data_IF_719547098252
#
_entry.id   IF_719547098252
#
_cell.length_a   1.000
_cell.length_b   1.000
_cell.length_c   1.000
_cell.angle_alpha   90.00
_cell.angle_beta   90.00
_cell.angle_gamma   90.00
#
_symmetry.space_group_name_H-M   'P 1'
#
loop_
_entity.id
_entity.type
_entity.pdbx_description
1 polymer ?
#
# COMPACT_ATOMS: atom_id res chain seq x y z
N UNK A 1 -18.37 -6.33 -9.77
CA UNK A 1 -18.59 -4.89 -9.36
C UNK A 1 -19.65 -3.61 -9.14
N UNK A 2 -20.74 -4.15 -8.91
CA UNK A 2 -21.85 -3.21 -8.81
C UNK A 2 -21.56 -2.65 -6.78
N UNK A 3 -20.73 -3.32 -5.65
CA UNK A 3 -20.42 -3.25 -4.39
C UNK A 3 -18.74 -1.90 -4.62
N UNK A 4 -18.39 -2.12 -5.69
CA UNK A 4 -17.19 -0.96 -5.37
C UNK A 4 -17.27 0.60 -5.62
N UNK A 5 -18.54 0.70 -6.69
CA UNK A 5 -18.52 2.42 -6.89
C UNK A 5 -18.83 3.16 -5.15
N UNK A 6 -20.13 2.31 -4.44
CA UNK A 6 -20.41 2.84 -3.37
C UNK A 6 -19.25 2.75 -2.26
N UNK A 7 -18.68 1.92 -2.43
CA UNK A 7 -17.88 1.83 -0.97
C UNK A 7 -16.23 2.94 -1.69
N UNK A 8 -16.66 3.09 -2.94
CA UNK A 8 -15.42 4.31 -3.44
C UNK A 8 -16.39 5.53 -3.22
N UNK A 9 -17.40 5.85 -3.21
CA UNK A 9 -17.98 7.00 -3.03
C UNK A 9 -17.87 7.28 -1.39
N UNK A 10 -17.97 6.51 -0.71
CA UNK A 10 -18.30 6.13 0.74
C UNK A 10 -16.34 6.88 1.33
N UNK A 11 -15.62 6.20 0.88
CA UNK A 11 -14.22 6.49 1.42
C UNK A 11 -13.84 8.07 0.49
N UNK A 12 -13.93 7.94 -0.46
CA UNK A 12 -13.73 9.59 -0.95
C UNK A 12 -14.43 10.81 -0.13
N UNK A 13 -15.61 10.17 0.31
CA UNK A 13 -16.10 11.74 1.45
C UNK A 13 -15.47 11.52 2.93
N UNK A 14 -15.47 10.30 3.09
CA UNK A 14 -14.56 9.99 4.68
C UNK A 14 -12.82 10.74 4.20
N UNK A 15 -12.36 10.49 3.31
CA UNK A 15 -10.94 11.54 3.18
C UNK A 15 -11.38 12.82 3.01
N UNK A 16 -12.61 13.20 2.17
CA UNK A 16 -12.27 14.61 2.20
C UNK A 16 -12.36 15.50 3.20
N UNK A 17 -13.67 15.23 4.19
CA UNK A 17 -13.52 15.40 5.43
C UNK A 17 -12.05 15.05 6.44
N UNK A 18 -11.50 14.19 6.65
CA UNK A 18 -10.39 13.60 7.27
C UNK A 18 -9.04 13.90 6.98
N UNK A 19 -8.97 14.74 5.20
CA UNK A 19 -7.72 14.97 4.74
C UNK A 19 -7.23 16.05 5.34
N UNK A 20 -7.07 17.28 6.39
CA UNK A 20 -6.73 18.07 6.62
C UNK A 20 -6.03 17.43 7.88
N UNK A 21 -6.30 16.87 8.38
CA UNK A 21 -5.45 15.92 9.72
C UNK A 21 -4.66 15.18 9.04
N UNK A 22 -4.86 14.09 7.98
CA UNK A 22 -4.43 13.21 7.45
C UNK A 22 -3.32 13.79 6.87
N UNK A 23 -3.15 14.81 5.81
CA UNK A 23 -1.84 15.48 5.45
C UNK A 23 -0.80 16.23 6.49
N UNK A 24 -1.34 16.53 7.50
CA UNK A 24 -0.69 17.38 9.02
C UNK A 24 -0.07 16.32 9.47
N UNK A 25 -0.37 15.00 9.66
CA UNK A 25 0.17 13.88 9.93
C UNK A 25 1.52 13.38 9.49
N UNK A 26 1.53 13.86 8.01
CA UNK A 26 2.40 13.15 7.20
C UNK A 26 3.71 13.97 6.86
N UNK A 27 3.15 15.38 7.02
CA UNK A 27 3.88 16.71 6.70
C UNK A 27 5.98 16.54 7.36
N UNK A 28 5.26 16.27 9.13
CA UNK A 28 6.37 16.14 9.46
C UNK A 28 7.56 14.60 8.69
N UNK A 29 6.43 13.68 8.76
CA UNK A 29 7.18 12.49 9.05
C UNK A 29 8.14 12.32 7.73
N UNK A 30 7.69 13.17 6.14
CA UNK A 30 8.18 13.59 4.70
C UNK A 30 9.73 14.10 5.06
N UNK A 31 9.68 15.10 5.97
CA UNK A 31 10.54 16.35 6.06
C UNK A 31 11.84 15.12 6.89
N UNK A 32 11.49 14.41 7.66
CA UNK A 32 12.38 13.38 8.68
C UNK A 32 13.02 12.26 7.34
N UNK A 33 12.18 11.58 6.71
CA UNK A 33 12.54 10.99 5.62
C UNK A 33 13.28 11.34 4.60
N UNK A 34 13.13 12.72 4.14
CA UNK A 34 14.16 12.95 3.30
C UNK A 34 15.75 13.38 4.25
N UNK A 35 15.51 13.81 4.96
CA UNK A 35 17.43 13.94 5.92
C UNK A 35 17.76 12.69 5.69
N UNK A 36 16.66 11.81 6.57
CA UNK A 36 16.86 10.04 6.38
C UNK A 36 17.41 9.78 5.50
N UNK A 37 17.16 10.17 4.41
CA UNK A 37 17.28 9.12 2.97
C UNK A 37 19.00 10.00 2.22
N UNK A 38 18.75 11.32 2.60
CA UNK A 38 20.22 11.65 2.37
C UNK A 38 20.48 12.79 3.14
N UNK A 39 21.92 12.38 3.99
CA UNK A 39 22.31 13.44 5.29
C UNK A 39 22.27 14.89 4.30
N UNK A 40 23.22 15.40 3.04
CA UNK A 40 22.82 15.86 2.58
C UNK A 40 21.92 17.18 2.34
N UNK A 41 20.74 16.85 2.67
CA UNK A 41 19.72 17.63 2.55
C UNK A 41 19.36 18.04 4.01
N UNK A 42 18.45 19.58 3.85
CA UNK A 42 18.42 20.09 5.15
C UNK A 42 16.70 20.91 5.06
N UNK A 43 15.83 20.25 5.55
CA UNK A 43 14.28 20.49 5.29
C UNK A 43 14.22 21.85 5.98
N UNK A 44 14.54 22.73 6.07
CA UNK A 44 14.30 24.19 6.79
C UNK A 44 12.52 24.86 6.53
N UNK A 45 11.89 24.53 5.71
CA UNK A 45 10.53 24.44 5.84
C UNK A 45 9.59 23.76 5.53
N UNK A 46 8.77 22.91 6.23
CA UNK A 46 7.23 22.25 5.29
C UNK A 46 5.93 23.12 6.11
N UNK A 47 5.21 23.04 4.72
CA UNK A 47 4.27 23.97 4.75
C UNK A 47 3.01 23.35 3.83
N UNK A 48 1.89 23.83 4.27
CA UNK A 48 0.53 23.79 3.72
C UNK A 48 -0.19 25.15 2.58
N UNK A 49 0.58 25.16 1.26
CA UNK A 49 -0.24 25.99 0.92
C UNK A 49 -1.34 26.08 -0.04
N UNK A 50 -1.95 26.80 -0.18
CA UNK A 50 -3.66 26.69 -1.26
C UNK A 50 -2.93 27.80 -2.19
N UNK A 51 -3.11 27.06 -3.42
CA UNK A 51 -3.65 27.64 -4.51
C UNK A 51 -4.43 27.39 -5.59
N UNK A 52 -5.07 28.30 -6.18
CA UNK A 52 -6.00 28.42 -6.96
C UNK A 52 -7.03 27.15 -6.24
N UNK A 53 -7.82 27.58 -4.91
CA UNK A 53 -8.46 26.40 -3.87
C UNK A 53 -8.13 24.98 -4.12
N UNK A 54 -6.66 24.27 -4.54
CA UNK A 54 -5.89 23.17 -4.58
C UNK A 54 -4.98 23.78 -3.43
N UNK A 55 -4.81 22.34 -2.26
CA UNK A 55 -3.93 22.21 -1.21
C UNK A 55 -2.61 21.97 -2.01
N UNK A 56 -1.23 22.16 -1.75
CA UNK A 56 -0.07 21.78 -1.94
C UNK A 56 0.77 21.55 -0.44
N UNK A 57 1.41 20.85 -0.23
CA UNK A 57 2.36 20.37 0.00
C UNK A 57 4.21 21.25 -0.29
N UNK A 58 4.28 22.05 0.30
CA UNK A 58 5.24 22.96 -0.08
C UNK A 58 6.66 22.24 1.15
N UNK A 59 7.32 21.82 0.40
CA UNK A 59 8.68 21.84 1.50
C UNK A 59 10.47 22.32 0.38
N UNK A 60 10.79 23.33 1.55
CA UNK A 60 11.98 24.24 1.18
C UNK A 60 13.52 23.33 1.31
N UNK A 61 14.00 22.69 0.83
CA UNK A 61 15.27 21.36 0.46
C UNK A 61 16.53 22.39 0.39
N UNK A 62 17.24 22.73 1.22
CA UNK A 62 18.68 23.52 1.03
C UNK A 62 19.58 21.86 1.35
N UNK A 63 20.61 21.88 -0.02
CA UNK A 63 21.40 20.63 -0.83
C UNK A 63 22.41 21.07 -1.14
N UNK A 64 23.10 20.53 0.04
CA UNK A 64 24.76 20.95 0.57
C UNK A 64 25.30 19.88 -0.15
N UNK A 65 25.32 19.88 -1.79
CA UNK A 65 26.29 18.56 -2.45
C UNK A 65 26.95 20.07 -3.86
N UNK A 66 27.98 19.34 -4.06
CA UNK A 66 28.44 20.22 -5.49
C UNK A 66 27.85 20.20 -6.49
N UNK A 67 27.86 21.01 -7.03
CA UNK A 67 26.69 20.86 -8.97
C UNK A 67 27.67 20.31 -9.72
N UNK A 68 27.12 19.40 -10.76
CA UNK A 68 27.88 18.49 -11.82
C UNK A 68 28.79 19.20 -12.62
N UNK A 69 27.80 20.23 -12.91
CA UNK A 69 27.76 20.74 -14.39
C UNK A 69 28.59 22.44 -14.10
N UNK A 70 29.45 22.73 -13.38
CA UNK A 70 30.10 23.76 -13.42
C UNK A 70 31.40 23.58 -12.82
N UNK A 71 32.62 23.01 -13.46
CA UNK A 71 34.02 22.66 -12.73
C UNK A 71 34.58 23.76 -12.41
N UNK A 72 34.54 25.10 -12.62
CA UNK A 72 35.02 26.45 -12.61
C UNK A 72 34.27 27.61 -11.66
N UNK A 73 33.18 27.52 -11.34
CA UNK A 73 32.31 28.24 -10.10
C UNK A 73 32.83 27.99 -8.52
N UNK A 74 33.15 28.62 -7.74
CA UNK A 74 33.68 28.53 -5.97
C UNK A 74 32.57 27.88 -5.42
N UNK A 75 32.70 26.58 -4.81
CA UNK A 75 32.24 25.71 -4.13
C UNK A 75 31.19 26.44 -3.00
N UNK A 76 30.46 27.90 -3.18
CA UNK A 76 29.66 28.10 -2.34
C UNK A 76 28.46 28.30 -2.29
N UNK A 77 27.63 27.67 -3.54
CA UNK A 77 26.36 27.98 -3.84
C UNK A 77 25.40 26.82 -3.07
N UNK A 78 25.20 27.02 -1.98
CA UNK A 78 24.07 26.79 -0.85
C UNK A 78 22.79 26.61 -2.02
N UNK A 79 22.43 25.95 -2.29
CA UNK A 79 21.37 25.74 -3.44
C UNK A 79 20.04 25.29 -2.72
N UNK A 80 19.09 26.08 -2.78
CA UNK A 80 17.83 25.42 -2.32
C UNK A 80 16.67 25.19 -3.22
N UNK A 81 16.03 24.34 -3.05
CA UNK A 81 14.89 24.17 -3.49
C UNK A 81 13.57 23.80 -3.30
N UNK A 82 12.80 24.39 -3.68
CA UNK A 82 10.94 24.52 -3.44
C UNK A 82 10.36 23.57 -4.00
N UNK A 83 9.95 22.64 -3.45
CA UNK A 83 9.64 21.37 -4.32
C UNK A 83 7.93 21.47 -3.60
N UNK A 84 6.90 21.03 -4.70
CA UNK A 84 5.35 21.29 -4.09
C UNK A 84 4.73 19.88 -4.87
N UNK A 85 4.31 19.14 -3.96
CA UNK A 85 3.34 18.08 -4.04
C UNK A 85 1.52 18.43 -3.42
N UNK A 86 0.95 17.93 -4.57
CA UNK A 86 -0.74 17.95 -4.08
C UNK A 86 -1.14 17.14 -2.91
N UNK A 87 -1.72 18.05 -1.69
CA UNK A 87 -1.94 16.88 -0.70
C UNK A 87 -3.01 16.00 -0.62
N UNK A 88 -3.89 16.29 -1.48
CA UNK A 88 -4.79 15.00 -1.86
C UNK A 88 -4.51 13.61 -2.50
N UNK A 89 -3.24 13.56 -3.53
CA UNK A 89 -2.34 12.29 -3.85
C UNK A 89 -2.16 11.42 -2.34
N UNK A 90 -1.80 12.15 -0.96
CA UNK A 90 -1.83 10.80 -0.62
C UNK A 90 -3.02 9.94 -0.06
N UNK A 91 -4.37 10.34 -0.36
CA UNK A 91 -5.61 9.86 0.19
C UNK A 91 -6.03 9.06 -0.85
N UNK A 92 -4.63 8.87 -2.22
CA UNK A 92 -4.96 7.62 -3.35
C UNK A 92 -4.96 6.38 -3.10
N UNK A 93 -3.55 6.37 -2.19
CA UNK A 93 -3.62 4.89 -1.76
C UNK A 93 -4.94 4.57 -1.11
N UNK A 94 -4.79 5.12 0.19
CA UNK A 94 -6.28 4.23 1.31
C UNK A 94 -7.25 4.17 0.45
N UNK A 95 -7.64 5.19 -0.20
CA UNK A 95 -9.25 5.19 -0.47
C UNK A 95 -9.10 4.20 -1.68
N UNK A 96 -8.28 3.59 -2.63
CA UNK A 96 -8.04 2.70 -2.89
C UNK A 96 -8.50 1.20 -2.36
N UNK A 97 -7.62 1.15 -1.70
CA UNK A 97 -7.22 -0.07 -1.12
C UNK A 97 -8.45 -0.69 -0.05
N UNK A 98 -9.01 0.71 0.50
CA UNK A 98 -9.92 0.28 1.67
C UNK A 98 -11.45 -0.50 1.08
N UNK A 99 -11.48 0.67 -0.09
CA UNK A 99 -12.70 0.02 -1.32
C UNK A 99 -12.84 -0.79 -1.34
N UNK A 100 -11.48 -1.39 -2.14
CA UNK A 100 -11.61 -2.96 -2.79
C UNK A 100 -11.38 -3.61 -1.97
N UNK A 101 -10.98 -3.29 -0.19
CA UNK A 101 -11.50 -4.38 1.33
C UNK A 101 -12.87 -4.55 1.28
N UNK A 102 -13.26 -3.41 0.97
CA UNK A 102 -15.02 -2.93 1.81
C UNK A 102 -15.62 -3.85 0.12
N UNK A 103 -15.49 -3.35 -0.95
CA UNK A 103 -16.40 -3.95 -2.06
C UNK A 103 -15.91 -6.07 -1.96
N UNK A 104 -14.87 -6.36 -1.62
CA UNK A 104 -14.78 -7.75 -2.09
C UNK A 104 -15.48 -8.71 -2.08
N UNK A 105 -16.00 -9.54 -2.44
CA UNK A 105 -17.09 -10.63 -2.24
C UNK A 105 -16.43 -11.55 -1.44
N UNK A 106 -17.32 -12.27 -0.83
CA UNK A 106 -16.81 -13.58 0.17
C UNK A 106 -16.45 -13.64 1.07
N UNK A 107 -15.62 -11.87 1.77
CA UNK A 107 -15.65 -11.72 3.21
C UNK A 107 -16.15 -11.04 3.96
N UNK A 108 -16.32 -12.36 5.65
CA UNK A 108 -17.10 -11.83 6.44
C UNK A 108 -16.45 -10.40 7.11
N UNK A 109 -17.34 -9.65 7.95
CA UNK A 109 -17.07 -8.64 8.30
C UNK A 109 -15.80 -8.38 9.17
N UNK A 110 -15.46 -9.24 10.13
CA UNK A 110 -14.88 -9.40 11.02
C UNK A 110 -13.37 -9.68 10.21
N UNK A 111 -13.34 -10.53 9.20
CA UNK A 111 -12.25 -10.94 8.10
C UNK A 111 -11.57 -9.09 7.85
N UNK A 112 -12.81 -8.74 7.37
CA UNK A 112 -12.59 -6.96 6.38
C UNK A 112 -12.25 -5.89 7.26
N UNK A 113 -12.44 -6.41 8.63
CA UNK A 113 -11.64 -5.37 9.67
C UNK A 113 -10.37 -5.87 9.59
N UNK A 114 -10.01 -7.22 9.73
CA UNK A 114 -8.41 -7.43 10.20
C UNK A 114 -7.61 -7.53 8.67
N UNK A 115 -8.05 -7.51 7.91
CA UNK A 115 -8.03 -7.19 6.02
C UNK A 115 -7.72 -5.31 6.16
N UNK A 116 -8.40 -4.48 6.84
CA UNK A 116 -8.18 -3.07 7.03
C UNK A 116 -7.05 -2.91 8.51
N UNK A 117 -6.59 -3.72 9.35
CA UNK A 117 -5.75 -2.99 10.19
C UNK A 117 -4.65 -3.99 9.48
N UNK A 118 -4.23 -4.87 9.00
CA UNK A 118 -3.11 -5.13 8.38
C UNK A 118 -2.67 -4.31 7.04
N UNK A 119 -3.66 -3.92 6.71
CA UNK A 119 -3.83 -2.72 4.78
C UNK A 119 -2.89 -1.75 5.66
N UNK A 120 -3.14 -0.94 6.86
CA UNK A 120 -2.82 0.58 7.79
C UNK A 120 -1.20 0.68 7.62
N UNK A 121 -0.36 -0.25 8.43
CA UNK A 121 1.13 -0.01 8.04
C UNK A 121 1.75 -0.14 6.32
N UNK A 122 1.11 -0.86 5.94
CA UNK A 122 1.34 -1.26 4.59
C UNK A 122 0.91 0.28 3.57
N UNK A 123 -0.01 0.88 4.03
CA UNK A 123 -0.33 2.39 3.46
C UNK A 123 0.34 3.40 3.65
N UNK A 124 0.79 3.18 5.09
CA UNK A 124 1.57 4.15 5.32
C UNK A 124 3.08 3.72 4.98
N UNK A 125 3.65 2.60 4.58
CA UNK A 125 5.50 2.66 4.14
C UNK A 125 4.76 3.00 2.13
N UNK A 126 3.29 2.97 1.99
CA UNK A 126 3.53 3.32 0.48
C UNK A 126 3.59 5.06 0.71
N UNK A 127 2.80 5.65 1.49
CA UNK A 127 3.17 7.16 1.38
C UNK A 127 4.15 7.27 1.94
N UNK A 128 5.03 6.87 2.68
CA UNK A 128 6.21 7.24 3.09
C UNK A 128 6.89 7.26 2.48
N UNK A 129 6.81 6.44 1.41
CA UNK A 129 7.82 6.55 0.34
C UNK A 129 7.76 6.85 -1.11
N UNK A 130 6.31 7.10 -1.50
CA UNK A 130 6.08 7.84 -2.78
C UNK A 130 6.38 9.14 -2.71
N UNK A 131 6.16 10.01 -2.11
CA UNK A 131 6.87 11.29 -2.35
C UNK A 131 7.73 11.98 -1.65
N UNK A 132 8.93 11.29 -1.15
CA UNK A 132 10.37 11.77 -0.96
C UNK A 132 11.40 11.17 -1.92
N UNK A 133 10.87 10.14 -2.55
CA UNK A 133 11.34 9.48 -3.71
C UNK A 133 10.77 10.11 -4.89
N UNK A 134 10.02 10.92 -4.91
CA UNK A 134 9.60 12.10 -5.94
C UNK A 134 10.82 13.40 -6.13
N UNK A 135 10.94 13.82 -4.91
CA UNK A 135 11.52 14.99 -4.55
C UNK A 135 13.19 14.51 -4.77
N UNK A 136 13.24 13.28 -4.14
CA UNK A 136 14.77 13.03 -4.89
C UNK A 136 15.17 13.20 -5.92
N UNK A 137 14.16 12.24 -7.07
CA UNK A 137 14.41 11.73 -8.04
C UNK A 137 14.09 13.73 -8.80
N UNK A 138 13.53 14.85 -8.23
CA UNK A 138 13.42 15.60 -9.10
C UNK A 138 15.06 16.70 -8.62
N UNK A 139 15.59 16.19 -7.19
CA UNK A 139 16.92 17.63 -6.92
C UNK A 139 17.76 16.56 -7.61
N UNK A 140 18.20 15.25 -7.72
CA UNK A 140 18.94 14.25 -8.22
C UNK A 140 19.18 14.78 -10.02
N UNK A 141 17.79 14.99 -10.62
CA UNK A 141 17.91 15.24 -11.80
C UNK A 141 18.46 16.86 -12.30
N UNK A 142 18.85 17.32 -11.09
CA UNK A 142 20.08 18.73 -11.37
C UNK A 142 21.44 18.44 -10.93
N UNK A 143 21.65 17.93 -10.33
CA UNK A 143 23.05 17.21 -9.60
C UNK A 143 23.55 15.70 -10.10
N UNK A 144 23.07 14.96 -10.66
CA UNK A 144 24.01 14.01 -11.19
C UNK A 144 24.42 13.38 -11.94
N UNK A 145 25.44 13.27 -12.01
CA UNK A 145 26.38 12.69 -13.26
C UNK A 145 26.52 11.16 -13.90
N UNK A 146 25.37 10.44 -12.93
CA UNK A 146 26.17 9.42 -12.78
C UNK A 146 24.68 8.62 -13.67
N UNK A 147 25.31 7.95 -15.20
CA UNK A 147 23.82 8.11 -16.01
C UNK A 147 23.44 6.99 -15.46
N UNK A 148 24.00 5.69 -14.65
CA UNK A 148 23.03 4.80 -14.27
C UNK A 148 21.87 5.17 -13.58
N UNK A 149 21.97 6.30 -12.48
CA UNK A 149 21.29 6.88 -11.30
C UNK A 149 20.03 7.11 -11.55
N UNK A 150 20.63 8.14 -13.39
CA UNK A 150 19.32 8.95 -13.88
C UNK A 150 18.26 7.94 -14.70
N UNK A 151 18.88 7.13 -15.29
CA UNK A 151 17.74 5.88 -15.55
C UNK A 151 17.03 5.34 -14.56
N UNK A 152 17.76 4.67 -13.41
CA UNK A 152 16.62 4.69 -12.40
C UNK A 152 15.48 5.43 -12.15
N UNK A 153 16.27 6.59 -11.63
CA UNK A 153 15.05 7.46 -10.62
C UNK A 153 14.33 7.75 -11.99
N UNK A 154 14.52 7.97 -13.53
CA UNK A 154 13.93 8.06 -14.25
C UNK A 154 12.20 7.08 -14.71
N UNK A 155 13.14 5.86 -14.83
CA UNK A 155 11.85 4.86 -14.18
C UNK A 155 11.45 5.10 -13.34
N UNK A 156 11.84 5.27 -12.36
CA UNK A 156 10.71 5.21 -11.02
C UNK A 156 9.82 6.72 -10.88
N UNK A 157 11.00 7.55 -11.70
CA UNK A 157 9.53 8.78 -11.79
C UNK A 157 8.02 8.65 -12.73
N UNK A 158 8.63 7.56 -13.95
CA UNK A 158 7.71 7.26 -14.51
C UNK A 158 6.54 6.48 -13.71
N UNK A 159 6.82 5.34 -12.95
CA UNK A 159 6.01 4.51 -12.24
C UNK A 159 5.59 5.34 -11.35
N UNK A 160 6.18 6.59 -10.49
CA UNK A 160 5.35 7.15 -9.83
C UNK A 160 4.14 8.15 -10.07
N UNK A 161 4.22 9.06 -11.45
CA UNK A 161 3.29 9.79 -11.90
C UNK A 161 2.25 9.24 -12.02
N UNK A 162 1.99 8.38 -12.63
CA UNK A 162 0.56 6.97 -13.04
C UNK A 162 0.54 5.61 -12.03
N UNK A 163 1.93 5.37 -11.55
CA UNK A 163 1.71 3.92 -10.42
C UNK A 163 1.20 3.88 -8.70
N UNK A 164 1.22 5.76 -8.61
CA UNK A 164 0.47 5.43 -7.14
C UNK A 164 -0.47 4.57 -7.23
N UNK A 165 -1.89 4.39 -7.74
CA UNK A 165 -3.04 3.30 -8.37
C UNK A 165 -2.55 1.99 -8.34
N UNK A 166 -1.40 1.75 -8.68
CA UNK A 166 -0.37 0.43 -9.07
C UNK A 166 0.28 -0.19 -7.37
N UNK A 167 0.82 0.58 -6.96
CA UNK A 167 1.13 1.06 -5.74
C UNK A 167 -0.04 0.35 -4.55
N UNK A 168 -0.91 1.00 -4.63
CA UNK A 168 -2.25 0.97 -3.80
C UNK A 168 -2.83 -0.68 -4.12
N UNK A 169 -2.91 -1.18 -5.78
CA UNK A 169 -3.22 -2.47 -5.85
C UNK A 169 -2.45 -3.37 -5.18
N UNK A 170 -0.89 -3.29 -5.62
CA UNK A 170 -0.09 -4.28 -5.07
C UNK A 170 -0.37 -4.48 -3.15
N UNK A 171 -0.47 -3.13 -2.49
CA UNK A 171 -0.39 -3.29 -1.14
C UNK A 171 -1.91 -4.15 -0.87
N UNK A 172 -2.92 -3.34 -1.93
CA UNK A 172 -3.86 -4.88 -1.28
C UNK A 172 -4.04 -6.00 -1.80
N UNK A 173 -3.48 -6.13 -2.97
CA UNK A 173 -2.80 -7.92 -3.05
C UNK A 173 -2.00 -8.45 -1.68
N UNK A 174 -1.15 -7.66 -1.27
CA UNK A 174 -0.06 -7.87 -0.13
C UNK A 174 -1.15 -8.31 0.88
N UNK A 175 -1.98 -7.29 1.32
CA UNK A 175 -3.25 -7.25 2.30
C UNK A 175 -4.08 -8.50 2.52
N UNK A 176 -4.31 -8.70 0.84
CA UNK A 176 -5.62 -10.11 1.16
C UNK A 176 -4.99 -11.64 0.70
N UNK A 177 -4.21 -11.70 0.71
CA UNK A 177 -2.85 -12.65 0.39
C UNK A 177 -2.83 -13.72 1.26
N UNK A 178 -2.76 -12.89 2.47
CA UNK A 178 -2.75 -14.18 3.65
C UNK A 178 -3.69 -14.52 4.24
N UNK A 179 -5.03 -14.07 4.11
CA UNK A 179 -6.08 -14.50 4.18
C UNK A 179 -6.57 -15.39 3.28
N UNK A 180 -6.83 -15.81 2.11
CA UNK A 180 -6.41 -16.61 0.99
C UNK A 180 -5.97 -17.91 1.26
N UNK A 181 -4.80 -17.17 2.05
CA UNK A 181 -3.54 -18.39 1.69
C UNK A 181 -4.07 -19.47 3.06
N UNK A 182 -4.69 -18.93 3.79
CA UNK A 182 -5.12 -19.57 5.40
C UNK A 182 -6.60 -20.35 5.08
N UNK A 183 -7.39 -19.19 4.29
CA UNK A 183 -8.89 -20.18 3.52
C UNK A 183 -8.57 -21.49 2.83
N UNK A 184 -7.39 -21.58 1.96
CA UNK A 184 -7.40 -22.17 1.03
C UNK A 184 -6.20 -23.62 2.23
N UNK A 185 -5.98 -23.23 3.27
CA UNK A 185 -6.01 -24.77 3.86
C UNK A 185 -6.97 -25.12 5.04
N UNK A 186 -8.28 -24.78 5.08
CA UNK A 186 -9.54 -25.42 5.61
C UNK A 186 -10.03 -26.82 5.03
N UNK A 187 -9.50 -26.87 3.84
CA UNK A 187 -10.25 -27.84 3.36
C UNK A 187 -9.93 -29.38 3.41
N UNK A 188 -8.81 -29.15 4.40
CA UNK A 188 -7.85 -30.36 4.91
C UNK A 188 -8.33 -31.25 5.96
N UNK A 189 -8.67 -30.34 6.87
CA UNK A 189 -9.32 -31.24 8.15
C UNK A 189 -10.50 -30.87 8.42
N UNK A 190 -11.31 -30.80 7.89
CA UNK A 190 -12.72 -31.54 7.34
C UNK A 190 -13.41 -32.60 6.50
N UNK A 191 -11.71 -32.47 5.62
CA UNK A 191 -11.89 -33.88 4.89
C UNK A 191 -11.33 -35.30 5.49
N UNK A 192 -10.41 -34.77 6.76
CA UNK A 192 -10.02 -35.78 8.02
C UNK A 192 -11.11 -35.87 8.92
N UNK A 193 -11.95 -35.62 9.24
CA UNK A 193 -13.42 -35.59 10.08
C UNK A 193 -14.85 -36.36 9.95
N UNK A 194 -14.13 -36.79 8.52
CA UNK A 194 -14.86 -38.07 8.18
C UNK A 194 -14.37 -39.52 8.38
N UNK A 195 -13.29 -39.71 9.55
CA UNK A 195 -13.71 -40.61 10.40
C UNK A 195 -14.44 -41.01 11.53
N UNK A 196 -15.29 -39.83 11.20
CA UNK A 196 -16.56 -40.90 12.32
C UNK A 196 -16.95 -41.96 11.57
N UNK A 197 -17.38 -43.17 12.72
CA UNK A 197 -17.59 -44.28 12.24
C UNK A 197 -18.42 -44.78 11.42
N UNK A 198 -18.72 -45.32 10.36
CA UNK A 198 -19.70 -45.28 9.42
C UNK A 198 -21.01 -45.27 10.47
N UNK A 199 -21.81 -44.84 10.26
CA UNK A 199 -23.85 -44.22 10.74
C UNK A 199 -24.35 -45.82 10.25
N UNK A 200 -25.08 -46.78 11.18
CA UNK A 200 -25.78 -47.80 10.68
C UNK A 200 -26.18 -47.99 9.74
N UNK A 201 -26.82 -46.98 8.99
CA UNK A 201 -27.67 -46.90 7.48
C UNK A 201 -26.72 -46.19 6.47
N UNK A 202 -25.44 -46.29 6.92
CA UNK A 202 -24.42 -45.74 5.57
C UNK A 202 -23.55 -46.64 4.65
N UNK A 203 -23.32 -46.61 3.44
CA UNK A 203 -22.67 -47.85 2.74
C UNK A 203 -21.47 -48.53 3.81
N UNK A 204 -21.22 -49.48 3.74
CA UNK A 204 -20.33 -50.41 4.40
C UNK A 204 -18.94 -49.96 3.75
N UNK A 205 -18.03 -49.67 4.23
CA UNK A 205 -16.86 -49.38 4.30
C UNK A 205 -15.63 -50.07 3.65
N UNK A 206 -16.58 -51.78 3.58
CA UNK A 206 -15.65 -52.92 2.94
C UNK A 206 -15.77 -52.87 1.20
N UNK A 207 -16.72 -52.14 1.08
CA UNK A 207 -17.37 -52.12 -0.27
C UNK A 207 -17.63 -53.15 -1.07
N UNK A 208 -18.69 -53.88 0.32
CA UNK A 208 -19.99 -54.82 -0.42
C UNK A 208 -20.93 -54.30 -0.85
N UNK A 209 -21.23 -52.98 -0.85
CA UNK A 209 -22.61 -52.51 -1.44
C UNK A 209 -23.78 -52.59 -0.29
N UNK A 210 -23.54 -52.85 0.80
CA UNK A 210 -25.05 -53.33 1.63
C UNK A 210 -24.40 -51.89 3.14
N UNK A 211 -25.40 -51.74 3.57
CA UNK A 211 -26.22 -50.59 4.87
C UNK A 211 -24.48 -51.41 5.80
N UNK A 212 -23.84 -50.56 6.72
CA UNK A 212 -22.98 -50.87 7.48
C UNK A 212 -23.57 -51.58 8.67
N UNK A 213 -24.95 -51.75 9.40
CA UNK A 213 -25.48 -52.25 10.00
C UNK A 213 -25.73 -53.77 9.86
N UNK A 214 -25.96 -54.27 8.35
CA UNK A 214 -26.07 -55.70 7.83
C UNK A 214 -24.92 -55.85 7.27
N UNK A 215 -23.94 -55.56 6.94
CA UNK A 215 -22.38 -56.10 6.89
C UNK A 215 -21.36 -56.31 8.48
N UNK A 216 -20.62 -55.10 8.14
CA UNK A 216 -19.50 -55.05 9.01
C UNK A 216 -19.67 -55.25 10.94
N UNK A 217 -21.06 -54.28 10.74
CA UNK A 217 -21.45 -54.54 12.37
C UNK A 217 -22.21 -55.88 12.60
N UNK A 218 -22.54 -56.80 12.00
CA UNK A 218 -23.37 -58.27 12.17
C UNK A 218 -21.91 -58.88 12.19
N UNK A 219 -20.99 -59.08 10.84
CA UNK A 219 -20.07 -59.90 11.25
C UNK A 219 -18.86 -59.36 12.34
N UNK A 220 -19.15 -58.92 13.30
CA UNK A 220 -17.86 -58.14 14.35
C UNK A 220 -17.80 -59.38 15.40
#
# INVERSE_FOLDING_TARGET
MLRLVPASIFFVLLFYVINPFFVRLYLPMIAAQLEWMDPAYDVETSEILTINRVKYLQYTITVNKPVANRPYTPQETVNTFTLKAQANTLCIAPIIVFSLILAWPGMSLLIRLQTFLLSLPLIILVNALDLPMIFIAIIESAYSTSAIGNSVLAVWSHILNGGRQFLALVAFMISIAPIYIQLDRRPLLEAGARSAAPRRNDPCPCGSGKKYKNCCLVNR
#
